data_IF_106831245262
#
_entry.id   IF_106831245262
#
_cell.length_a   1.000
_cell.length_b   1.000
_cell.length_c   1.000
_cell.angle_alpha   90.00
_cell.angle_beta   90.00
_cell.angle_gamma   90.00
#
_symmetry.space_group_name_H-M   'P 1'
#
loop_
_entity.id
_entity.type
_entity.pdbx_description
1 polymer ?
#
# COMPACT_ATOMS: atom_id res chain seq x y z
N UNK A 1 1.18 -46.36 -58.29
CA UNK A 1 0.68 -46.34 -57.34
C UNK A 1 1.05 -44.66 -56.39
N UNK A 2 0.12 -44.54 -55.82
CA UNK A 2 -0.01 -42.79 -54.66
C UNK A 2 1.29 -43.10 -53.73
N UNK A 3 2.25 -42.13 -53.81
CA UNK A 3 2.65 -41.60 -52.52
C UNK A 3 2.30 -41.11 -51.52
N UNK A 4 2.12 -42.13 -50.24
CA UNK A 4 2.04 -41.34 -49.25
C UNK A 4 2.91 -41.07 -47.90
N UNK A 5 3.26 -39.69 -47.94
CA UNK A 5 3.87 -39.54 -47.27
C UNK A 5 3.57 -38.63 -45.73
N UNK A 6 3.75 -39.64 -44.78
CA UNK A 6 2.66 -38.91 -43.34
C UNK A 6 3.57 -37.96 -42.87
N UNK A 7 3.05 -36.53 -43.14
CA UNK A 7 3.74 -35.33 -42.17
C UNK A 7 3.33 -35.28 -40.70
N UNK A 8 4.81 -35.88 -39.99
CA UNK A 8 3.94 -35.36 -38.40
C UNK A 8 3.85 -33.69 -38.31
N UNK A 9 2.87 -33.29 -37.90
CA UNK A 9 2.86 -32.33 -37.21
C UNK A 9 3.43 -32.16 -35.66
N UNK A 10 4.89 -31.59 -35.73
CA UNK A 10 4.79 -31.60 -34.31
C UNK A 10 4.31 -30.60 -33.49
N UNK A 11 3.15 -30.50 -32.52
CA UNK A 11 2.67 -29.59 -32.34
C UNK A 11 3.50 -28.95 -31.29
N UNK A 12 4.31 -28.01 -31.21
CA UNK A 12 5.28 -27.26 -29.98
C UNK A 12 3.88 -26.89 -28.80
N UNK A 13 3.97 -27.48 -27.84
CA UNK A 13 2.95 -26.53 -27.14
C UNK A 13 3.91 -24.93 -26.77
N UNK A 14 3.17 -24.26 -27.06
CA UNK A 14 3.24 -22.56 -26.53
C UNK A 14 3.03 -22.83 -25.27
N UNK A 15 4.02 -23.40 -24.24
CA UNK A 15 3.54 -22.74 -22.61
C UNK A 15 3.84 -21.20 -22.63
N UNK A 16 2.65 -20.42 -23.03
CA UNK A 16 2.71 -19.43 -22.52
C UNK A 16 2.16 -19.62 -20.95
N UNK A 17 3.59 -19.39 -20.20
CA UNK A 17 3.60 -19.21 -18.99
C UNK A 17 2.22 -18.15 -17.90
N UNK A 18 1.20 -18.99 -17.54
CA UNK A 18 0.38 -18.18 -16.84
C UNK A 18 1.24 -17.67 -15.25
N UNK A 19 1.53 -16.22 -15.61
CA UNK A 19 1.36 -16.15 -14.01
C UNK A 19 0.21 -15.58 -14.02
N UNK A 20 -0.23 -16.19 -12.84
CA UNK A 20 -1.40 -15.92 -12.11
C UNK A 20 -1.03 -14.16 -10.91
N UNK A 21 0.19 -13.79 -11.02
CA UNK A 21 0.55 -12.87 -9.83
C UNK A 21 0.06 -11.25 -10.46
N UNK A 22 -0.52 -10.47 -10.42
CA UNK A 22 -0.78 -9.34 -10.63
C UNK A 22 0.19 -8.26 -9.81
N UNK A 23 0.54 -7.59 -10.69
CA UNK A 23 1.52 -6.62 -10.19
C UNK A 23 0.48 -5.90 -9.40
N UNK A 24 1.14 -5.16 -8.06
CA UNK A 24 0.12 -3.86 -7.77
C UNK A 24 0.83 -2.58 -8.75
N UNK A 25 -0.10 -2.24 -9.22
CA UNK A 25 0.26 -0.34 -10.36
C UNK A 25 -0.45 0.35 -9.74
N UNK A 26 0.17 1.93 -9.78
CA UNK A 26 -0.11 3.10 -9.23
C UNK A 26 -1.54 3.34 -9.92
N UNK A 27 -1.63 2.63 -11.08
CA UNK A 27 -3.07 2.99 -11.81
C UNK A 27 -4.46 2.89 -11.15
N UNK A 28 -4.40 1.61 -10.70
CA UNK A 28 -5.37 0.77 -9.98
C UNK A 28 -5.29 1.30 -8.54
N UNK A 29 -4.27 1.31 -7.67
CA UNK A 29 -4.16 0.93 -6.27
C UNK A 29 -3.03 2.47 -5.87
N UNK A 30 -3.36 3.32 -6.25
CA UNK A 30 -2.67 4.96 -5.66
C UNK A 30 -3.91 5.23 -5.37
N UNK A 31 -3.42 6.28 -3.99
CA UNK A 31 -4.45 6.66 -3.47
C UNK A 31 -4.90 8.05 -4.54
N UNK A 32 -6.37 8.24 -3.97
CA UNK A 32 -6.80 9.48 -4.99
C UNK A 32 -7.53 10.73 -3.82
N UNK A 33 -7.59 11.58 -4.33
CA UNK A 33 -8.09 12.57 -3.81
C UNK A 33 -9.96 12.47 -3.91
N UNK A 34 -10.56 12.55 -2.44
CA UNK A 34 -12.19 12.40 -3.28
C UNK A 34 -12.65 10.96 -2.35
N UNK A 35 -11.37 10.13 -2.46
CA UNK A 35 -11.50 8.73 -1.92
C UNK A 35 -12.37 8.32 -0.40
N UNK A 36 -12.93 7.52 -0.46
CA UNK A 36 -13.43 7.15 1.21
C UNK A 36 -13.04 5.53 1.19
N UNK A 37 -12.28 4.85 2.03
CA UNK A 37 -11.71 3.46 2.19
C UNK A 37 -12.73 3.75 3.34
N UNK A 38 -13.79 2.56 3.17
CA UNK A 38 -14.34 1.98 4.60
C UNK A 38 -13.70 0.74 4.76
N UNK A 39 -13.02 0.61 6.11
CA UNK A 39 -12.61 -0.49 6.72
C UNK A 39 -13.69 -1.01 7.67
N UNK A 40 -12.87 -2.74 8.05
CA UNK A 40 -13.73 -3.28 9.05
C UNK A 40 -12.77 -3.58 10.34
N UNK A 41 -12.64 -3.02 11.41
CA UNK A 41 -11.64 -2.96 12.34
C UNK A 41 -12.22 -4.49 13.23
N UNK A 42 -11.66 -5.41 13.33
CA UNK A 42 -11.62 -6.68 14.44
C UNK A 42 -10.56 -6.71 15.24
N UNK A 43 -11.21 -7.58 16.27
CA UNK A 43 -9.94 -7.62 17.47
C UNK A 43 -9.09 -8.15 17.10
N UNK A 44 -7.92 -7.97 17.82
CA UNK A 44 -6.53 -7.77 17.62
C UNK A 44 -6.09 -10.00 17.85
N UNK A 45 -5.43 -10.06 17.08
CA UNK A 45 -5.07 -11.44 16.70
C UNK A 45 -3.20 -11.55 16.75
N UNK A 46 -2.73 -12.63 17.54
CA UNK A 46 -1.69 -12.69 17.22
C UNK A 46 -1.04 -13.03 15.76
N UNK A 47 -0.82 -12.54 14.84
CA UNK A 47 -0.26 -12.91 13.38
C UNK A 47 0.69 -14.39 13.32
N UNK A 48 1.22 -14.71 14.13
CA UNK A 48 1.82 -16.23 14.41
C UNK A 48 2.85 -16.61 13.69
N UNK A 49 3.36 -17.13 13.20
CA UNK A 49 4.16 -17.44 12.22
C UNK A 49 4.36 -16.45 10.95
N UNK A 50 5.58 -16.07 10.69
CA UNK A 50 5.49 -15.39 9.22
C UNK A 50 6.90 -16.51 8.25
N UNK A 51 6.59 -15.86 6.99
CA UNK A 51 7.48 -16.52 5.89
C UNK A 51 6.64 -17.19 4.88
N UNK A 52 7.25 -18.39 3.99
CA UNK A 52 6.26 -18.62 2.96
C UNK A 52 5.43 -19.82 3.61
N UNK A 53 4.45 -20.09 2.93
CA UNK A 53 3.17 -21.27 2.69
C UNK A 53 2.02 -20.74 4.35
N UNK A 54 2.39 -19.56 4.19
CA UNK A 54 1.67 -19.22 6.03
C UNK A 54 0.01 -19.06 5.15
N UNK A 55 -0.74 -19.46 5.85
CA UNK A 55 -2.13 -19.00 5.59
C UNK A 55 -2.47 -18.34 6.79
N UNK A 56 -3.20 -17.22 7.05
CA UNK A 56 -3.36 -16.47 8.17
C UNK A 56 -5.13 -16.65 8.06
N UNK A 57 -5.63 -16.95 8.89
CA UNK A 57 -7.33 -17.13 8.89
C UNK A 57 -7.66 -15.79 9.72
N UNK A 58 -8.54 -14.19 9.44
CA UNK A 58 -9.33 -14.31 10.43
C UNK A 58 -10.95 -14.04 10.12
N UNK A 59 -11.28 -15.50 10.12
CA UNK A 59 -12.81 -15.50 9.66
C UNK A 59 -13.48 -15.47 11.19
N UNK A 60 -12.93 -15.49 11.86
CA UNK A 60 -13.68 -16.03 13.62
C UNK A 60 -13.28 -14.81 14.36
N UNK A 61 -12.87 -13.45 13.92
CA UNK A 61 -12.58 -12.39 14.63
C UNK A 61 -13.86 -11.41 14.85
N UNK A 62 -14.26 -11.23 16.15
CA UNK A 62 -14.80 -10.42 16.16
C UNK A 62 -15.06 -8.76 15.76
N UNK A 63 -15.86 -8.27 14.86
CA UNK A 63 -15.65 -6.63 14.63
C UNK A 63 -15.59 -6.40 15.92
N UNK A 64 -14.08 -4.77 16.24
CA UNK A 64 -14.54 -3.67 16.99
C UNK A 64 -14.90 -2.41 16.78
N UNK A 65 -15.09 -2.64 15.57
CA UNK A 65 -15.65 -1.56 14.53
C UNK A 65 -16.28 -1.73 13.12
N UNK A 66 -17.27 -2.29 13.01
CA UNK A 66 -17.70 -2.49 11.75
C UNK A 66 -17.49 -1.69 10.33
N UNK A 67 -17.88 -0.38 10.51
CA UNK A 67 -17.18 0.31 9.50
C UNK A 67 -16.80 2.33 10.12
N UNK A 68 -15.51 1.96 10.37
CA UNK A 68 -14.33 3.24 10.15
C UNK A 68 -13.92 3.59 8.69
N UNK A 69 -13.96 5.00 8.65
CA UNK A 69 -13.26 5.52 7.52
C UNK A 69 -12.26 5.96 7.05
N UNK A 70 -11.38 6.00 6.24
CA UNK A 70 -10.15 6.60 5.44
C UNK A 70 -10.62 7.82 4.62
N UNK A 71 -11.38 9.15 4.86
CA UNK A 71 -10.66 10.06 3.56
C UNK A 71 -9.82 10.70 3.05
N UNK A 72 -9.82 10.80 2.06
CA UNK A 72 -8.80 11.02 1.08
C UNK A 72 -8.80 12.92 0.29
N UNK A 73 -8.32 13.79 0.77
CA UNK A 73 -7.98 14.89 -0.13
C UNK A 73 -6.94 15.61 -0.51
N UNK A 74 -7.46 16.29 -1.67
CA UNK A 74 -6.27 17.29 -2.07
C UNK A 74 -5.44 18.11 -1.47
N UNK A 75 -4.15 18.35 -1.50
CA UNK A 75 -3.61 19.27 -0.61
C UNK A 75 -3.16 20.30 -1.20
N UNK A 76 -3.33 21.57 -1.15
CA UNK A 76 -2.43 22.65 -2.44
C UNK A 76 -3.24 22.24 -3.64
N UNK A 77 -2.26 22.83 -5.03
CA UNK A 77 -2.96 23.14 -5.78
C UNK A 77 -2.58 21.77 -6.84
N UNK A 78 -1.54 21.07 -6.15
CA UNK A 78 -1.31 20.15 -7.33
C UNK A 78 -1.76 18.46 -7.21
N UNK A 79 -1.80 17.83 -7.60
CA UNK A 79 -2.28 16.06 -8.21
C UNK A 79 -1.47 15.61 -7.12
N UNK A 80 -0.64 16.17 -7.22
CA UNK A 80 0.58 15.21 -6.35
C UNK A 80 0.62 15.18 -4.89
N UNK A 81 -0.49 16.11 -4.38
CA UNK A 81 -0.18 16.37 -2.80
C UNK A 81 -1.60 15.76 -2.12
N UNK A 82 -1.83 15.24 -1.21
CA UNK A 82 -2.58 14.31 -0.95
C UNK A 82 -2.49 14.36 0.84
N UNK A 83 -3.70 14.49 1.76
CA UNK A 83 -3.62 14.27 2.68
C UNK A 83 -4.86 12.90 3.39
N UNK A 84 -4.69 11.75 3.71
CA UNK A 84 -5.61 11.06 4.59
C UNK A 84 -5.82 11.10 5.80
N UNK A 85 -7.09 11.53 6.11
CA UNK A 85 -7.88 11.74 7.27
C UNK A 85 -8.19 10.33 8.07
N UNK A 86 -7.45 9.59 9.19
CA UNK A 86 -7.93 7.96 9.56
C UNK A 86 -8.40 8.28 11.18
N UNK A 87 -9.25 8.25 11.69
CA UNK A 87 -9.56 8.85 13.29
C UNK A 87 -9.57 10.44 13.39
N UNK A 88 -8.80 10.42 14.26
CA UNK A 88 -8.06 11.82 14.68
C UNK A 88 -7.03 12.15 14.13
N UNK A 89 -6.41 11.55 13.38
CA UNK A 89 -4.79 11.63 12.46
C UNK A 89 -5.08 12.04 11.27
N UNK A 90 -4.49 13.50 10.94
CA UNK A 90 -4.38 13.48 8.98
C UNK A 90 -3.20 13.25 9.05
N UNK A 91 -3.02 12.41 8.23
CA UNK A 91 -1.48 12.19 7.21
C UNK A 91 -1.43 12.88 5.74
N UNK A 92 -0.24 13.39 5.63
CA UNK A 92 0.13 13.80 4.47
C UNK A 92 0.94 13.16 3.48
N UNK A 93 0.29 13.17 2.24
CA UNK A 93 1.40 12.27 1.49
C UNK A 93 2.05 12.71 0.15
N UNK A 94 3.02 12.64 -0.20
CA UNK A 94 3.60 13.12 -1.89
C UNK A 94 3.47 12.62 -2.54
N UNK A 95 3.12 12.37 -3.78
CA UNK A 95 3.01 11.32 -5.16
C UNK A 95 3.94 11.55 -5.66
N UNK A 96 5.20 10.90 -5.85
CA UNK A 96 6.65 11.20 -6.34
C UNK A 96 6.81 10.17 -7.48
N UNK A 97 7.14 10.22 -8.82
CA UNK A 97 7.34 9.45 -10.01
C UNK A 97 6.48 8.32 -9.78
N UNK A 98 6.93 7.12 -9.08
CA UNK A 98 6.55 5.83 -8.72
C UNK A 98 6.29 5.39 -7.41
N UNK A 99 6.35 6.33 -6.53
CA UNK A 99 6.71 6.24 -5.10
C UNK A 99 5.00 7.28 -4.43
N UNK A 100 4.71 6.51 -3.12
CA UNK A 100 3.62 7.53 -2.07
C UNK A 100 4.74 7.76 -0.98
N UNK A 101 5.03 9.29 -0.81
CA UNK A 101 6.07 9.39 0.48
C UNK A 101 4.72 9.59 1.42
N UNK A 102 5.14 9.57 2.43
CA UNK A 102 4.67 9.53 3.92
C UNK A 102 4.90 11.29 4.10
N UNK A 103 4.65 12.30 4.17
CA UNK A 103 5.44 13.45 4.75
C UNK A 103 5.20 13.91 5.91
N UNK A 104 4.38 13.25 6.85
CA UNK A 104 3.96 13.78 7.96
C UNK A 104 3.12 13.77 8.52
N UNK A 105 2.35 13.39 9.78
CA UNK A 105 1.39 13.61 10.37
C UNK A 105 1.07 14.63 11.49
N UNK A 106 -0.25 14.85 11.59
CA UNK A 106 -0.57 15.49 12.52
C UNK A 106 -2.63 15.18 13.33
N UNK A 107 -2.14 15.15 15.00
CA UNK A 107 -3.34 14.94 15.53
C UNK A 107 -3.43 15.89 16.81
N UNK A 108 -4.58 15.95 17.44
CA UNK A 108 -5.27 17.10 18.51
C UNK A 108 -3.66 17.34 19.03
N UNK A 109 -2.97 16.90 19.74
CA UNK A 109 -1.76 16.94 20.70
C UNK A 109 -0.29 16.71 19.66
N UNK A 110 -0.22 16.27 18.44
CA UNK A 110 1.06 15.99 17.96
C UNK A 110 1.01 16.80 16.48
N UNK A 111 2.18 17.26 16.27
CA UNK A 111 2.75 17.44 14.52
C UNK A 111 4.08 17.11 13.94
N UNK A 112 3.83 15.91 13.76
CA UNK A 112 5.40 15.45 12.69
C UNK A 112 5.32 15.89 11.46
N UNK A 113 6.63 16.36 11.16
CA UNK A 113 6.60 16.43 9.74
C UNK A 113 7.98 15.94 9.32
N UNK A 114 8.08 15.27 8.06
CA UNK A 114 9.61 14.25 7.84
C UNK A 114 9.88 15.12 6.99
N UNK A 115 11.58 15.05 7.25
CA UNK A 115 12.58 16.20 6.52
C UNK A 115 13.20 15.08 5.61
N UNK A 116 12.90 14.08 5.90
CA UNK A 116 13.39 12.47 4.53
C UNK A 116 11.88 11.84 4.96
N UNK A 117 10.85 11.83 3.74
CA UNK A 117 10.15 11.16 3.52
C UNK A 117 9.86 9.41 3.76
N UNK A 118 8.63 9.09 4.57
CA UNK A 118 9.36 7.65 4.48
C UNK A 118 8.17 6.98 3.74
N UNK A 119 9.33 5.98 2.24
CA UNK A 119 8.37 5.10 1.31
C UNK A 119 7.10 4.64 1.57
N UNK A 120 6.26 4.75 1.62
CA UNK A 120 4.69 4.26 2.32
C UNK A 120 4.58 2.87 1.03
N UNK A 121 4.61 3.34 -0.29
CA UNK A 121 4.31 2.65 -1.56
C UNK A 121 5.21 2.86 -2.45
N UNK A 122 5.86 1.93 -3.38
CA UNK A 122 6.57 1.81 -4.63
C UNK A 122 6.07 1.24 -5.48
N UNK A 123 5.61 1.12 -6.66
CA UNK A 123 4.52 1.20 -7.93
C UNK A 123 5.21 0.44 -9.46
N UNK A 124 5.73 -0.37 -9.87
CA UNK A 124 4.34 -1.59 -9.40
C UNK A 124 5.44 -2.64 -8.68
N UNK A 125 4.36 -3.00 -7.40
CA UNK A 125 5.00 -3.43 -6.60
C UNK A 125 4.61 -5.48 -6.51
N UNK A 126 5.57 -6.47 -6.99
CA UNK A 126 5.36 -7.48 -7.10
C UNK A 126 5.53 -8.25 -5.62
N UNK A 127 5.24 -9.50 -5.73
CA UNK A 127 5.41 -10.37 -4.62
C UNK A 127 6.88 -10.68 -5.02
N UNK A 128 7.67 -10.51 -3.12
CA UNK A 128 8.95 -10.93 -2.88
C UNK A 128 9.65 -9.12 -3.48
N UNK A 129 8.99 -8.39 -3.58
CA UNK A 129 9.54 -6.93 -3.89
C UNK A 129 10.07 -6.83 -1.92
N UNK A 130 10.78 -5.81 -2.34
CA UNK A 130 11.12 -5.64 -0.59
C UNK A 130 11.57 -3.91 -0.57
N UNK A 131 11.21 -2.99 0.20
CA UNK A 131 11.50 -1.69 0.11
C UNK A 131 12.19 -1.55 1.35
N UNK A 132 13.47 -0.84 1.95
CA UNK A 132 14.07 -0.76 3.03
C UNK A 132 14.97 0.52 3.00
N UNK A 133 14.48 1.45 4.05
CA UNK A 133 15.44 2.76 4.17
C UNK A 133 14.99 3.62 5.59
N UNK A 134 15.85 4.40 5.33
CA UNK A 134 15.83 5.11 6.50
C UNK A 134 14.82 6.88 6.22
N UNK A 135 14.07 7.10 7.17
CA UNK A 135 13.43 8.30 7.28
C UNK A 135 13.60 9.38 8.19
N UNK A 136 13.42 10.84 8.87
CA UNK A 136 13.62 11.21 10.02
C UNK A 136 12.57 12.34 9.29
N UNK A 137 12.11 12.66 10.70
CA UNK A 137 11.24 13.52 10.96
C UNK A 137 11.72 14.18 12.20
N UNK A 138 11.36 15.62 12.27
CA UNK A 138 10.77 16.15 13.80
C UNK A 138 9.18 16.97 14.15
N UNK A 139 8.83 17.45 15.14
CA UNK A 139 7.62 17.65 15.75
C UNK A 139 7.99 18.45 16.81
N UNK A 140 6.41 18.12 16.96
CA UNK A 140 5.87 19.31 18.85
C UNK A 140 4.77 18.48 19.16
N UNK A 141 4.75 17.82 20.14
CA UNK A 141 3.78 17.64 21.07
C UNK A 141 3.46 18.72 22.15
N UNK A 142 2.00 18.66 21.93
CA UNK A 142 1.12 19.73 22.72
C UNK A 142 1.66 21.37 22.73
N UNK A 143 2.79 21.61 21.69
CA UNK A 143 3.32 22.92 21.10
C UNK A 143 4.10 23.24 22.26
N UNK A 144 4.58 22.10 22.84
CA UNK A 144 5.45 22.32 24.03
C UNK A 144 7.14 21.41 23.88
N UNK A 145 6.79 20.58 23.27
CA UNK A 145 8.11 19.79 23.34
C UNK A 145 8.70 19.11 22.34
N UNK A 146 9.56 19.31 22.05
CA UNK A 146 10.50 18.98 20.63
C UNK A 146 10.50 17.33 20.63
N UNK A 147 10.16 16.86 19.42
CA UNK A 147 9.87 15.21 19.53
C UNK A 147 11.05 15.20 17.75
N UNK A 148 12.41 14.40 18.08
CA UNK A 148 13.22 13.83 16.61
C UNK A 148 11.99 12.56 16.66
N UNK A 149 12.02 12.28 15.19
CA UNK A 149 11.44 10.53 14.66
C UNK A 149 12.42 10.39 13.56
#
# INVERSE_FOLDING_TARGET
>A
MKRTGIILFLAAPFFSSLFAQEKVDAALNMFRANDTIVKRQVEYKDPGRAGESVLWDFGKLKPVNNRYTVLYSQTGDTDSLLAGTEHQTRYYYALQNDSLLLCGYENPTTRISYETPELLLRFPMQYSDKAEGYYQGRGIYCDKLDIEA
#
